data_IF_919533756134
#
_entry.id   IF_919533756134
#
_cell.length_a   1.000
_cell.length_b   1.000
_cell.length_c   1.000
_cell.angle_alpha   90.00
_cell.angle_beta   90.00
_cell.angle_gamma   90.00
#
_symmetry.space_group_name_H-M   'P 1'
#
loop_
_entity.id
_entity.type
_entity.pdbx_description
1 polymer ?
#
# COMPACT_ATOMS: atom_id res chain seq x y z
N UNK A 1 1.15 2.00 8.27
CA UNK A 1 0.65 2.05 9.32
C UNK A 1 -0.57 1.26 9.62
N UNK A 2 0.08 0.04 10.34
CA UNK A 2 -0.63 -0.93 10.72
C UNK A 2 -0.10 -0.88 12.64
N UNK A 3 -0.92 -1.48 13.35
CA UNK A 3 -0.92 -1.44 14.66
C UNK A 3 0.75 -1.49 15.21
N UNK A 4 0.55 -0.19 16.52
CA UNK A 4 1.82 -0.26 17.74
C UNK A 4 0.84 -1.71 18.22
N UNK A 5 1.96 -2.64 18.55
CA UNK A 5 1.58 -3.79 19.20
C UNK A 5 1.02 -3.01 20.61
N UNK A 6 -0.01 -4.41 21.24
CA UNK A 6 -0.20 -4.18 22.87
C UNK A 6 0.99 -3.65 23.81
N UNK A 7 2.16 -3.65 23.45
CA UNK A 7 3.69 -3.57 23.99
C UNK A 7 3.96 -2.19 23.94
N UNK A 8 3.62 -2.11 22.77
CA UNK A 8 4.34 -0.69 22.04
C UNK A 8 2.68 0.55 22.65
N UNK A 9 1.96 0.39 22.29
CA UNK A 9 0.65 0.80 22.74
C UNK A 9 0.97 1.30 24.54
N UNK A 10 1.18 0.40 25.41
CA UNK A 10 1.49 0.52 26.61
C UNK A 10 3.00 0.86 26.82
N UNK A 11 3.89 0.60 26.20
CA UNK A 11 5.24 1.57 26.52
C UNK A 11 5.27 3.13 25.91
N UNK A 12 4.54 3.70 24.93
CA UNK A 12 4.29 4.89 24.55
C UNK A 12 3.29 5.80 24.84
N UNK A 13 2.25 4.88 25.46
CA UNK A 13 0.95 5.45 25.69
C UNK A 13 0.15 5.09 27.11
N UNK A 14 0.89 4.10 28.29
CA UNK A 14 0.23 3.51 29.06
C UNK A 14 -0.59 2.55 28.77
N UNK A 15 -0.83 1.56 29.90
CA UNK A 15 -2.02 0.87 29.83
C UNK A 15 -3.14 1.00 29.93
N UNK A 16 -3.38 1.93 30.34
CA UNK A 16 -5.17 2.94 29.89
C UNK A 16 -5.53 2.75 28.61
N UNK A 17 -4.75 3.32 27.87
CA UNK A 17 -4.37 3.84 26.46
C UNK A 17 -4.83 2.38 25.27
N UNK A 18 -4.26 1.39 26.31
CA UNK A 18 -4.24 0.02 25.41
C UNK A 18 -6.01 -0.28 25.61
N UNK A 19 -6.40 -0.11 26.92
CA UNK A 19 -8.02 -0.42 26.89
C UNK A 19 -8.76 0.29 26.26
N UNK A 20 -8.51 1.60 26.41
CA UNK A 20 -9.27 2.78 25.23
C UNK A 20 -9.51 2.13 24.24
N UNK A 21 -8.03 1.72 22.95
CA UNK A 21 -8.10 1.53 21.84
C UNK A 21 -8.65 0.17 21.79
N UNK A 22 -8.42 -0.79 22.21
CA UNK A 22 -9.24 -1.87 21.83
C UNK A 22 -10.91 -1.40 21.79
N UNK A 23 -11.15 -0.89 23.27
CA UNK A 23 -12.80 -0.55 23.40
C UNK A 23 -13.25 0.38 21.81
N UNK A 24 -12.24 1.05 21.67
CA UNK A 24 -12.88 1.93 19.99
C UNK A 24 -12.74 1.11 18.67
N UNK A 25 -11.74 0.04 18.98
CA UNK A 25 -11.80 -0.67 17.70
C UNK A 25 -13.15 -1.73 17.52
N UNK A 26 -13.24 -2.61 18.90
CA UNK A 26 -13.98 -3.58 19.15
C UNK A 26 -15.48 -2.66 18.98
N UNK A 27 -15.64 -1.30 19.19
CA UNK A 27 -17.18 -0.79 18.87
C UNK A 27 -17.28 -0.58 17.14
N UNK A 28 -15.98 -0.14 16.83
CA UNK A 28 -16.28 -0.16 15.39
C UNK A 28 -16.29 -1.40 14.38
N UNK A 29 -15.74 -2.51 14.71
CA UNK A 29 -16.48 -3.90 14.72
C UNK A 29 -17.08 -4.32 14.68
N UNK A 30 -18.01 -4.00 15.98
CA UNK A 30 -19.52 -4.02 16.10
C UNK A 30 -20.33 -3.50 15.46
N UNK A 31 -20.18 -2.04 15.48
CA UNK A 31 -20.76 -0.99 14.77
C UNK A 31 -21.24 -1.71 13.28
N UNK A 32 -20.20 -2.03 12.80
CA UNK A 32 -20.07 -2.34 11.17
C UNK A 32 -20.94 -3.83 10.63
N UNK A 33 -20.70 -5.05 11.78
CA UNK A 33 -21.06 -5.77 11.85
C UNK A 33 -22.92 -5.80 11.75
N UNK A 34 -23.29 -5.52 12.87
CA UNK A 34 -24.90 -4.90 12.90
C UNK A 34 -25.34 -4.11 11.51
N UNK A 35 -24.42 -3.09 11.12
CA UNK A 35 -25.22 -2.66 9.88
C UNK A 35 -25.36 -3.41 8.34
N UNK A 36 -23.79 -4.43 8.41
CA UNK A 36 -24.00 -5.40 7.68
C UNK A 36 -25.22 -6.41 7.88
N UNK A 37 -25.97 -6.98 9.02
CA UNK A 37 -26.54 -7.80 9.01
C UNK A 37 -27.93 -6.72 9.29
N UNK A 38 -28.25 -5.83 9.67
CA UNK A 38 -29.48 -4.83 9.09
C UNK A 38 -29.45 -5.23 7.81
N UNK A 39 -28.42 -4.58 6.90
CA UNK A 39 -28.68 -4.30 5.21
C UNK A 39 -29.21 -6.01 4.72
N UNK A 40 -28.33 -6.92 5.23
CA UNK A 40 -28.58 -8.25 4.55
C UNK A 40 -30.21 -8.73 4.85
N UNK A 41 -30.82 -8.29 6.01
CA UNK A 41 -32.07 -8.64 6.22
C UNK A 41 -33.66 -7.28 5.74
N UNK A 42 -33.07 -6.38 5.14
CA UNK A 42 -33.62 -5.41 5.10
C UNK A 42 -33.78 -5.51 3.11
N UNK A 43 -32.89 -6.32 2.52
CA UNK A 43 -32.74 -6.63 0.96
C UNK A 43 -31.73 -5.08 0.35
N UNK A 44 -30.98 -4.12 0.99
CA UNK A 44 -30.56 -3.26 0.60
C UNK A 44 -29.24 -3.31 -0.02
N UNK A 45 -28.93 -2.24 -0.99
CA UNK A 45 -27.87 -2.27 -2.45
C UNK A 45 -26.53 -2.75 -1.01
N UNK A 46 -26.09 -3.95 -1.30
CA UNK A 46 -24.88 -4.23 -0.55
C UNK A 46 -23.40 -3.84 -0.81
N UNK A 47 -23.25 -3.07 -2.65
CA UNK A 47 -22.18 -2.12 -3.10
C UNK A 47 -22.32 -1.00 -2.27
N UNK A 48 -23.78 -0.36 -1.98
CA UNK A 48 -23.65 1.35 -1.67
C UNK A 48 -23.26 0.88 -0.09
N UNK A 49 -23.75 -0.49 0.34
CA UNK A 49 -23.21 -0.58 2.06
C UNK A 49 -22.01 -0.76 2.17
N UNK A 50 -20.97 -0.95 0.98
CA UNK A 50 -19.53 -1.03 0.81
C UNK A 50 -18.80 0.20 1.73
N UNK A 51 -19.09 1.39 0.63
CA UNK A 51 -18.64 2.92 0.95
C UNK A 51 -19.69 2.93 2.23
N UNK A 52 -20.55 2.50 2.61
CA UNK A 52 -20.63 3.34 3.85
C UNK A 52 -20.21 3.02 4.78
N UNK A 53 -20.49 1.63 4.72
CA UNK A 53 -19.31 1.26 6.15
C UNK A 53 -17.74 1.19 5.95
N UNK A 54 -17.30 1.61 5.15
CA UNK A 54 -15.61 2.28 4.99
C UNK A 54 -15.57 3.57 5.47
N UNK A 55 -16.50 4.25 5.09
CA UNK A 55 -16.38 5.77 5.63
C UNK A 55 -16.70 5.92 6.79
N UNK A 56 -17.64 5.42 7.63
CA UNK A 56 -17.75 5.09 8.75
C UNK A 56 -16.93 4.76 9.79
N UNK A 57 -16.31 3.33 9.60
CA UNK A 57 -14.71 2.64 9.61
C UNK A 57 -13.30 4.05 9.67
N UNK A 58 -13.72 4.54 8.86
CA UNK A 58 -13.11 5.91 8.14
C UNK A 58 -12.65 6.41 9.54
N UNK A 59 -13.98 6.90 9.56
CA UNK A 59 -14.14 8.31 10.90
C UNK A 59 -13.92 7.96 12.20
N UNK A 60 -14.19 6.58 12.64
CA UNK A 60 -13.75 6.08 13.64
C UNK A 60 -11.95 5.73 13.91
N UNK A 61 -11.75 5.72 12.66
CA UNK A 61 -10.30 5.49 12.76
C UNK A 61 -9.37 6.86 12.67
N UNK A 62 -10.28 8.06 12.49
CA UNK A 62 -9.69 9.41 12.44
C UNK A 62 -9.86 9.67 14.01
N UNK A 63 -11.20 8.80 14.88
CA UNK A 63 -11.17 9.76 15.97
C UNK A 63 -10.65 8.96 17.24
N UNK A 64 -10.13 7.79 16.69
CA UNK A 64 -9.37 7.02 17.68
C UNK A 64 -7.92 7.38 17.17
N UNK A 65 -7.37 8.00 16.27
CA UNK A 65 -5.81 8.30 16.03
C UNK A 65 -6.04 9.55 16.95
N UNK A 66 -6.95 10.59 16.73
CA UNK A 66 -6.93 11.56 18.06
C UNK A 66 -6.85 11.75 19.15
N UNK A 67 -8.37 10.73 19.91
CA UNK A 67 -7.82 9.76 21.44
C UNK A 67 -6.57 9.49 21.34
N UNK A 68 -5.87 8.64 20.68
CA UNK A 68 -4.57 8.12 21.03
C UNK A 68 -3.12 9.09 20.70
N UNK A 69 -3.74 10.72 20.46
CA UNK A 69 -2.55 11.54 20.00
C UNK A 69 -1.58 11.11 19.38
N UNK A 70 -2.03 10.50 18.17
CA UNK A 70 -1.34 10.24 17.12
C UNK A 70 -0.59 11.28 16.26
N UNK A 71 0.68 11.27 15.91
CA UNK A 71 0.92 12.72 14.81
C UNK A 71 -0.06 12.47 14.22
N UNK A 72 -0.10 13.72 13.84
CA UNK A 72 -0.92 14.47 12.83
C UNK A 72 -2.43 13.07 12.23
N UNK A 73 -3.48 13.24 13.15
CA UNK A 73 -4.09 12.24 13.66
C UNK A 73 -5.00 12.40 12.16
N UNK A 74 -5.38 13.72 11.71
CA UNK A 74 -6.21 14.24 10.69
C UNK A 74 -6.08 13.42 9.32
N UNK A 75 -4.43 12.96 9.03
CA UNK A 75 -4.70 11.60 7.87
C UNK A 75 -5.19 10.58 8.04
N UNK A 76 -5.73 10.04 9.21
CA UNK A 76 -6.04 9.26 9.63
C UNK A 76 -7.55 8.92 9.43
N UNK A 77 -7.81 8.07 7.83
CA UNK A 77 -9.19 8.01 7.47
C UNK A 77 -9.60 8.48 6.68
N UNK A 78 -8.37 10.32 6.26
CA UNK A 78 -9.23 11.14 5.42
C UNK A 78 -8.83 10.23 4.02
N UNK A 79 -10.12 9.95 2.96
CA UNK A 79 -9.59 9.76 1.43
C UNK A 79 -8.59 10.38 0.43
N UNK A 80 -7.76 9.71 -0.20
CA UNK A 80 -6.44 10.23 -1.00
C UNK A 80 -6.88 10.98 -1.80
N UNK A 81 -8.29 10.85 -2.31
CA UNK A 81 -9.14 11.76 -3.44
C UNK A 81 -9.46 12.87 -2.62
N UNK A 82 -9.45 12.87 -1.36
CA UNK A 82 -9.50 14.41 -1.08
C UNK A 82 -7.98 15.00 -0.47
N UNK A 83 -7.19 14.74 -1.49
CA UNK A 83 -5.71 15.80 -1.24
C UNK A 83 -5.16 15.98 -2.81
N UNK A 84 -4.44 17.03 -2.68
CA UNK A 84 -3.41 17.57 -3.78
C UNK A 84 -2.27 16.39 -4.24
N UNK A 85 -2.33 15.19 -3.57
CA UNK A 85 -0.99 14.39 -3.91
C UNK A 85 -1.64 13.52 -4.63
N UNK A 86 -1.11 13.74 -5.86
CA UNK A 86 -1.21 12.20 -6.71
C UNK A 86 -0.40 11.14 -6.75
N UNK A 87 0.37 11.12 -6.10
CA UNK A 87 1.64 9.84 -5.30
C UNK A 87 1.72 9.84 -3.76
N UNK A 88 1.46 8.40 -3.63
CA UNK A 88 1.47 7.99 -2.15
C UNK A 88 2.42 6.65 -2.03
N UNK A 89 3.49 6.70 -1.34
CA UNK A 89 4.14 5.62 -1.07
C UNK A 89 4.41 5.36 0.77
N UNK A 90 5.23 3.98 0.86
CA UNK A 90 5.58 3.31 2.00
C UNK A 90 7.09 3.03 1.80
N UNK A 91 7.79 3.48 2.89
CA UNK A 91 9.49 3.16 2.33
C UNK A 91 9.02 2.57 3.78
N UNK A 92 10.01 1.42 3.25
CA UNK A 92 10.30 0.18 4.10
C UNK A 92 11.85 0.00 4.76
N UNK A 93 12.62 0.62 3.90
CA UNK A 93 13.91 0.64 4.90
C UNK A 93 14.53 2.20 5.57
N UNK A 94 13.57 2.46 5.93
CA UNK A 94 14.23 3.82 7.01
C UNK A 94 15.23 3.61 8.22
N UNK A 95 16.39 3.70 8.49
CA UNK A 95 17.00 4.08 9.97
C UNK A 95 16.07 4.82 11.08
N UNK A 96 14.76 4.43 10.81
CA UNK A 96 14.04 5.16 11.84
C UNK A 96 13.49 3.58 13.01
N UNK A 97 13.91 3.80 14.04
CA UNK A 97 13.67 2.56 14.48
C UNK A 97 12.01 2.48 14.88
N UNK A 98 11.13 3.38 14.58
CA UNK A 98 9.71 3.10 13.95
C UNK A 98 9.30 2.29 13.33
N UNK A 99 10.53 2.08 12.13
CA UNK A 99 10.00 1.32 10.75
C UNK A 99 11.15 0.19 11.35
N UNK A 100 11.58 -0.06 11.91
CA UNK A 100 12.19 -1.68 12.55
C UNK A 100 11.20 -2.76 12.08
N UNK A 101 9.98 -2.20 12.43
CA UNK A 101 9.11 -3.73 11.81
C UNK A 101 8.53 -4.08 10.53
N UNK A 102 9.14 -3.17 9.59
CA UNK A 102 9.08 -3.38 8.39
C UNK A 102 10.43 -3.81 7.42
N UNK A 103 11.22 -4.20 8.46
CA UNK A 103 12.22 -4.70 7.97
C UNK A 103 12.09 -5.93 7.42
N UNK A 104 11.46 -7.16 8.25
CA UNK A 104 11.06 -8.48 7.63
C UNK A 104 10.52 -8.68 6.49
N UNK A 105 9.37 -7.56 6.51
CA UNK A 105 9.02 -7.20 4.76
C UNK A 105 9.57 -6.74 3.43
N UNK A 106 10.72 -6.00 4.03
CA UNK A 106 11.55 -5.58 3.39
C UNK A 106 12.57 -6.78 2.78
N UNK A 107 13.07 -7.37 3.47
CA UNK A 107 13.60 -8.45 3.37
C UNK A 107 12.42 -9.56 2.04
N UNK A 108 11.59 -10.05 2.90
CA UNK A 108 9.96 -10.15 2.25
C UNK A 108 10.24 -10.29 0.92
N UNK A 109 10.61 -8.56 0.62
CA UNK A 109 10.24 -8.32 -1.04
C UNK A 109 11.13 -8.65 -1.95
N UNK A 110 12.52 -8.38 -1.46
CA UNK A 110 13.89 -8.30 -1.66
C UNK A 110 14.13 -9.98 -2.07
N UNK A 111 13.42 -10.80 -1.39
CA UNK A 111 14.14 -12.29 -1.65
C UNK A 111 13.42 -12.43 -2.84
N UNK A 112 11.98 -12.18 -3.35
CA UNK A 112 10.75 -12.21 -3.65
C UNK A 112 11.30 -11.48 -5.64
N UNK A 113 12.29 -10.79 -5.16
CA UNK A 113 12.93 -10.22 -6.79
C UNK A 113 13.90 -10.32 -6.50
N UNK A 114 15.24 -11.04 -5.72
CA UNK A 114 16.48 -11.32 -5.89
C UNK A 114 15.94 -12.99 -6.80
N UNK A 115 15.09 -13.89 -6.12
CA UNK A 115 14.72 -14.95 -6.75
C UNK A 115 14.30 -14.77 -8.27
N UNK A 116 14.21 -13.80 -8.80
CA UNK A 116 13.54 -13.20 -10.09
C UNK A 116 14.56 -12.97 -11.24
N UNK A 117 15.79 -11.85 -10.41
CA UNK A 117 17.13 -11.45 -11.03
C UNK A 117 18.23 -12.42 -10.75
N UNK A 118 18.06 -13.19 -10.10
CA UNK A 118 19.13 -14.41 -10.28
C UNK A 118 19.91 -14.77 -11.82
N UNK A 119 21.05 -14.77 -11.72
CA UNK A 119 22.19 -14.97 -12.50
C UNK A 119 21.65 -13.62 -13.75
N UNK A 120 20.98 -12.87 -13.61
CA UNK A 120 20.62 -11.89 -14.68
C UNK A 120 21.20 -10.50 -14.44
N UNK A 121 21.74 -10.24 -13.90
CA UNK A 121 22.78 -8.86 -12.96
C UNK A 121 24.16 -9.61 -12.92
N UNK A 122 25.03 -9.15 -13.95
CA UNK A 122 26.18 -9.88 -14.11
C UNK A 122 27.21 -8.62 -13.20
N UNK A 123 27.96 -9.21 -12.99
CA UNK A 123 29.15 -8.63 -11.30
C UNK A 123 29.86 -7.41 -12.34
N UNK A 124 29.78 -7.17 -13.47
CA UNK A 124 30.12 -5.95 -14.64
C UNK A 124 29.54 -6.19 -16.06
N UNK A 125 29.91 -4.87 -16.44
CA UNK A 125 29.50 -4.79 -17.79
C UNK A 125 27.76 -4.75 -17.86
N UNK A 126 27.64 -4.71 -19.28
CA UNK A 126 25.79 -3.88 -19.75
C UNK A 126 25.24 -5.29 -19.21
N UNK A 127 24.00 -4.79 -18.38
CA UNK A 127 22.55 -5.34 -18.97
C UNK A 127 22.41 -6.35 -19.88
N UNK A 128 21.99 -7.46 -20.09
CA UNK A 128 21.73 -8.30 -21.26
C UNK A 128 20.72 -8.51 -21.27
N UNK A 129 19.78 -8.49 -20.83
CA UNK A 129 18.21 -8.39 -20.24
C UNK A 129 17.71 -7.94 -18.96
N UNK A 130 17.08 -6.86 -19.22
CA UNK A 130 16.20 -5.21 -18.68
C UNK A 130 14.94 -5.60 -18.49
N UNK A 131 13.90 -6.80 -18.68
CA UNK A 131 12.51 -7.54 -18.54
C UNK A 131 12.50 -8.26 -18.17
N UNK A 132 11.94 -8.79 -16.73
CA UNK A 132 11.59 -10.39 -16.15
C UNK A 132 9.99 -10.22 -15.96
N UNK A 133 9.28 -11.18 -15.86
CA UNK A 133 7.80 -10.98 -15.72
C UNK A 133 7.59 -12.76 -14.85
N UNK A 134 6.88 -11.88 -14.18
CA UNK A 134 6.21 -13.88 -13.68
C UNK A 134 4.54 -14.10 -13.63
N UNK A 135 3.51 -14.38 -14.20
CA UNK A 135 2.41 -14.33 -14.19
C UNK A 135 1.67 -15.91 -13.42
N UNK A 136 0.68 -15.27 -12.65
CA UNK A 136 -0.11 -16.63 -12.15
C UNK A 136 -1.75 -16.25 -12.26
N UNK A 137 -2.30 -17.28 -12.06
CA UNK A 137 -3.99 -17.04 -12.00
C UNK A 137 -4.64 -17.63 -10.66
N UNK A 138 -6.07 -17.00 -10.42
CA UNK A 138 -6.34 -17.44 -8.92
C UNK A 138 -8.21 -16.58 -9.27
N UNK A 139 -9.03 -17.30 -8.65
CA UNK A 139 -10.16 -17.77 -9.28
C UNK A 139 -10.86 -16.46 -10.19
N UNK A 140 -10.34 -17.03 -11.70
CA UNK A 140 -10.81 -15.82 -12.91
C UNK A 140 -10.00 -14.73 -12.56
N UNK A 141 -8.88 -14.65 -12.18
CA UNK A 141 -7.93 -13.47 -12.27
C UNK A 141 -6.72 -13.58 -12.80
N UNK A 142 -6.00 -13.00 -13.62
CA UNK A 142 -5.07 -13.19 -14.33
C UNK A 142 -3.64 -11.99 -13.29
N UNK A 143 -2.72 -12.33 -12.66
CA UNK A 143 -1.95 -11.56 -11.87
C UNK A 143 -0.70 -11.51 -12.34
N UNK A 144 0.22 -10.43 -12.78
CA UNK A 144 1.13 -10.31 -13.32
C UNK A 144 2.02 -9.66 -12.08
N UNK A 145 3.51 -10.01 -12.22
CA UNK A 145 4.55 -9.61 -11.37
C UNK A 145 5.78 -9.15 -12.69
N UNK A 146 6.16 -8.08 -12.69
CA UNK A 146 7.21 -7.76 -13.66
C UNK A 146 8.39 -6.67 -13.39
N UNK A 147 9.23 -6.94 -13.58
CA UNK A 147 10.17 -6.04 -13.41
C UNK A 147 11.13 -5.79 -13.86
N UNK A 148 11.44 -4.29 -14.46
CA UNK A 148 12.33 -3.64 -15.46
C UNK A 148 13.54 -2.92 -14.24
N UNK A 149 14.40 -3.55 -15.24
CA UNK A 149 16.05 -3.38 -14.77
C UNK A 149 16.80 -1.92 -15.81
N UNK A 150 16.69 -0.61 -14.86
CA UNK A 150 17.70 0.29 -15.47
C UNK A 150 19.06 0.62 -15.10
N UNK A 151 19.79 1.05 -15.83
CA UNK A 151 20.99 1.54 -15.47
C UNK A 151 20.96 3.24 -15.83
N UNK A 152 22.32 3.79 -14.91
CA UNK A 152 22.34 5.59 -15.00
C UNK A 152 21.46 5.98 -16.44
N UNK A 153 22.18 5.18 -17.61
CA UNK A 153 21.85 5.38 -18.83
C UNK A 153 20.50 5.94 -19.15
N UNK A 154 19.94 4.75 -18.94
CA UNK A 154 18.13 4.82 -18.92
C UNK A 154 17.60 5.82 -18.29
N UNK A 155 18.06 5.86 -16.76
CA UNK A 155 17.28 7.44 -16.01
C UNK A 155 17.02 8.27 -16.53
N UNK A 156 18.99 8.81 -17.01
CA UNK A 156 19.01 10.09 -18.07
C UNK A 156 18.44 10.03 -19.21
N UNK A 157 18.08 9.30 -20.07
CA UNK A 157 17.64 9.39 -21.17
C UNK A 157 16.06 9.71 -21.11
N UNK A 158 15.62 8.90 -19.73
CA UNK A 158 14.21 9.35 -19.44
C UNK A 158 14.17 10.60 -18.94
N UNK A 159 14.83 11.21 -18.74
CA UNK A 159 15.32 12.50 -18.00
C UNK A 159 14.42 12.68 -16.52
N UNK A 160 14.16 11.30 -15.81
CA UNK A 160 13.72 11.11 -14.90
C UNK A 160 14.12 12.04 -13.07
N UNK A 161 15.51 12.32 -13.12
CA UNK A 161 15.93 13.45 -12.25
C UNK A 161 15.60 14.56 -12.74
N UNK A 162 15.18 15.07 -13.81
CA UNK A 162 14.81 16.67 -13.91
C UNK A 162 13.72 16.95 -13.43
N UNK A 163 13.42 18.02 -12.73
CA UNK A 163 11.61 18.51 -12.25
C UNK A 163 10.84 18.92 -13.66
N UNK A 164 10.03 18.20 -13.53
CA UNK A 164 9.06 18.34 -15.02
C UNK A 164 8.57 19.55 -15.05
N UNK A 165 8.65 20.95 -14.34
CA UNK A 165 7.91 22.68 -14.57
C UNK A 165 8.23 22.47 -15.69
N UNK A 166 9.90 22.81 -16.45
CA UNK A 166 9.92 23.36 -17.98
C UNK A 166 9.80 22.60 -19.19
N UNK A 167 8.81 21.15 -18.62
CA UNK A 167 8.07 20.48 -19.90
C UNK A 167 6.63 20.25 -19.60
N UNK A 168 5.91 20.70 -18.62
CA UNK A 168 4.85 20.26 -18.44
C UNK A 168 3.95 22.30 -18.45
N UNK A 169 4.80 23.21 -18.19
CA UNK A 169 4.05 24.65 -18.39
C UNK A 169 4.20 25.13 -20.36
N UNK A 170 4.76 24.03 -20.83
CA UNK A 170 5.10 24.59 -21.93
C UNK A 170 3.98 23.89 -22.97
N UNK A 171 3.56 22.88 -22.37
CA UNK A 171 2.87 21.70 -23.06
C UNK A 171 1.03 22.10 -22.48
N UNK A 172 1.26 22.70 -21.15
CA UNK A 172 -0.23 23.47 -20.78
C UNK A 172 0.13 24.58 -19.90
N UNK A 173 0.07 25.93 -20.74
CA UNK A 173 -0.65 26.54 -20.07
C UNK A 173 -0.98 27.13 -19.17
N UNK A 174 -1.95 26.79 -18.84
CA UNK A 174 -3.43 26.90 -18.73
C UNK A 174 -3.74 26.23 -17.62
N UNK A 175 -3.11 25.11 -17.58
CA UNK A 175 -3.27 24.48 -16.13
C UNK A 175 -2.34 24.68 -15.14
N UNK A 176 -2.87 24.95 -13.83
CA UNK A 176 -2.37 25.47 -13.07
C UNK A 176 -1.74 23.16 -12.24
N UNK A 177 -0.70 23.03 -12.42
CA UNK A 177 -0.11 21.96 -11.68
C UNK A 177 0.44 21.92 -10.29
N UNK A 178 0.84 23.32 -10.27
CA UNK A 178 0.64 23.37 -8.49
C UNK A 178 -0.54 24.29 -8.03
N UNK A 179 -1.13 23.60 -7.20
CA UNK A 179 -1.46 23.82 -6.06
C UNK A 179 -0.64 24.44 -4.55
N UNK A 180 -1.07 25.40 -4.51
CA UNK A 180 0.10 25.94 -3.00
C UNK A 180 -0.74 24.79 -1.93
N UNK A 181 0.28 23.68 -1.95
CA UNK A 181 0.11 22.26 -1.32
C UNK A 181 -0.12 22.56 0.03
N UNK A 182 0.67 23.43 0.45
CA UNK A 182 0.28 23.77 2.27
C UNK A 182 -1.03 24.27 2.71
N UNK A 183 -1.81 24.94 1.75
CA UNK A 183 -2.93 25.11 1.85
C UNK A 183 -4.37 24.42 2.12
N UNK A 184 -3.94 22.69 0.91
CA UNK A 184 -4.85 21.80 0.71
C UNK A 184 -4.40 20.46 1.59
N UNK A 185 -3.28 20.50 2.69
CA UNK A 185 -2.87 19.61 3.22
C UNK A 185 -3.36 19.93 4.85
N UNK A 186 -4.28 20.49 5.04
CA UNK A 186 -4.70 21.11 5.99
C UNK A 186 -5.31 20.14 6.53
N UNK A 187 -5.47 19.90 8.20
CA UNK A 187 -6.56 18.61 9.16
C UNK A 187 -8.09 18.46 7.73
N UNK A 188 -8.55 19.77 7.86
CA UNK A 188 -10.03 20.01 7.67
C UNK A 188 -10.46 20.14 5.60
N UNK A 189 -9.50 19.76 5.14
CA UNK A 189 -9.67 19.72 3.35
C UNK A 189 -10.05 18.93 3.12
N UNK A 190 -11.13 19.13 2.19
CA UNK A 190 -11.65 20.75 1.90
C UNK A 190 -12.36 21.23 2.54
N UNK A 191 -12.55 22.35 3.30
CA UNK A 191 -13.09 23.00 4.34
C UNK A 191 -14.24 23.98 3.48
N UNK A 192 -14.07 23.59 2.43
CA UNK A 192 -15.27 25.23 1.66
C UNK A 192 -15.64 24.49 0.15
N UNK A 193 -16.15 24.83 -0.05
CA UNK A 193 -17.36 24.83 -1.58
C UNK A 193 -15.94 24.93 -2.48
N UNK A 194 -14.96 26.38 -2.26
CA UNK A 194 -13.98 26.90 -3.00
C UNK A 194 -12.63 25.79 -2.87
N UNK A 195 -12.83 25.54 -2.08
CA UNK A 195 -11.71 24.01 -2.02
C UNK A 195 -11.68 22.96 -2.56
N UNK A 196 -13.06 22.48 -2.61
CA UNK A 196 -13.75 21.28 -3.23
C UNK A 196 -13.95 21.40 -4.69
N UNK A 197 -14.27 22.77 -5.30
CA UNK A 197 -14.24 22.79 -6.52
C UNK A 197 -12.46 23.30 -7.01
N UNK A 198 -11.37 23.81 -6.54
CA UNK A 198 -10.20 23.52 -6.98
C UNK A 198 -9.34 22.16 -6.89
N UNK A 199 -9.39 21.91 -6.02
CA UNK A 199 -9.64 20.19 -5.85
C UNK A 199 -10.14 19.37 -7.01
N UNK A 200 -11.12 19.42 -7.41
CA UNK A 200 -12.04 18.71 -8.29
C UNK A 200 -11.19 19.50 -10.06
N UNK A 201 -10.63 20.27 -10.09
CA UNK A 201 -10.50 21.01 -10.80
C UNK A 201 -8.77 20.50 -10.97
N UNK A 202 -8.11 20.40 -10.09
CA UNK A 202 -6.65 20.09 -9.96
C UNK A 202 -6.55 18.23 -10.04
N UNK A 203 -7.75 17.52 -9.86
CA UNK A 203 -7.84 16.23 -10.52
C UNK A 203 -8.38 15.62 -11.78
N UNK A 204 -9.17 16.46 -12.24
CA UNK A 204 -9.08 16.92 -13.77
C UNK A 204 -8.35 17.18 -14.25
N UNK A 205 -7.33 18.04 -13.86
CA UNK A 205 -5.99 18.40 -14.40
C UNK A 205 -5.30 16.78 -15.26
N UNK A 206 -5.10 16.64 -13.37
CA UNK A 206 -4.22 15.75 -14.01
C UNK A 206 -4.59 14.21 -14.59
N UNK A 207 -5.55 13.65 -14.62
CA UNK A 207 -6.40 13.24 -15.45
C UNK A 207 -6.38 13.39 -16.88
N UNK A 208 -6.26 14.46 -17.40
CA UNK A 208 -6.40 15.18 -18.15
C UNK A 208 -4.47 14.83 -19.05
N UNK A 209 -4.05 15.23 -18.03
CA UNK A 209 -2.07 15.04 -18.63
C UNK A 209 -2.30 13.28 -18.50
N UNK A 210 -2.99 12.56 -17.46
CA UNK A 210 -2.33 11.51 -17.61
C UNK A 210 -3.44 10.68 -18.96
N UNK A 211 -3.90 11.36 -20.08
CA UNK A 211 -4.86 10.70 -20.86
C UNK A 211 -4.14 11.15 -22.24
N UNK A 212 -3.57 12.92 -22.05
CA UNK A 212 -3.24 13.34 -23.15
C UNK A 212 -1.59 13.10 -23.42
N UNK A 213 -1.02 13.49 -22.14
CA UNK A 213 0.31 13.21 -21.64
C UNK A 213 0.90 12.27 -20.88
N UNK A 214 1.04 10.87 -21.39
CA UNK A 214 0.92 9.75 -20.00
C UNK A 214 3.01 9.89 -20.02
N UNK A 215 3.48 10.00 -20.93
CA UNK A 215 4.95 10.07 -20.33
C UNK A 215 5.35 11.30 -19.39
N UNK A 216 4.53 12.34 -19.36
CA UNK A 216 4.81 13.41 -18.36
C UNK A 216 4.10 13.02 -17.07
N UNK A 217 3.60 12.46 -16.83
CA UNK A 217 2.84 11.93 -15.97
C UNK A 217 3.65 11.06 -15.42
N UNK A 218 3.86 9.75 -16.34
CA UNK A 218 4.61 9.00 -15.35
C UNK A 218 6.52 9.70 -15.62
N UNK A 219 6.58 11.01 -15.76
CA UNK A 219 7.77 11.48 -15.91
C UNK A 219 7.85 11.57 -13.80
N UNK A 220 6.42 12.86 -14.01
CA UNK A 220 5.93 13.46 -12.57
C UNK A 220 6.48 12.39 -11.23
N UNK A 221 5.72 11.41 -11.39
CA UNK A 221 5.45 10.41 -10.50
C UNK A 221 7.14 9.74 -10.78
N UNK A 222 7.89 9.52 -11.48
CA UNK A 222 9.17 8.81 -11.20
C UNK A 222 9.97 9.63 -10.85
N UNK A 223 9.82 10.96 -11.16
CA UNK A 223 11.03 11.98 -10.56
C UNK A 223 10.75 11.93 -8.99
N UNK A 224 9.36 11.72 -8.53
CA UNK A 224 9.05 12.22 -6.87
C UNK A 224 9.79 10.65 -6.22
N UNK A 225 9.69 9.55 -7.06
CA UNK A 225 9.82 8.63 -6.48
C UNK A 225 11.72 8.29 -6.38
N UNK A 226 12.11 8.76 -7.32
CA UNK A 226 13.87 8.78 -7.08
C UNK A 226 14.18 10.01 -6.59
N UNK A 227 13.42 11.09 -6.01
CA UNK A 227 14.27 11.71 -4.88
C UNK A 227 14.16 11.04 -3.60
N UNK A 228 12.80 10.31 -3.68
CA UNK A 228 12.78 9.67 -2.05
C UNK A 228 13.67 8.79 -1.94
N UNK A 229 14.40 7.90 -3.11
CA UNK A 229 15.20 7.29 -2.65
C UNK A 229 16.89 7.65 -3.05
N UNK A 230 16.48 9.13 -3.30
CA UNK A 230 18.07 9.77 -3.69
C UNK A 230 18.97 10.09 -2.06
N UNK A 231 17.99 9.96 -1.28
CA UNK A 231 18.69 10.47 -0.10
C UNK A 231 19.10 8.75 0.59
N UNK A 232 18.73 7.87 0.02
CA UNK A 232 19.14 6.25 -0.16
C UNK A 232 20.10 5.78 -0.83
N UNK A 233 21.07 6.67 -2.14
CA UNK A 233 21.51 6.40 -2.92
C UNK A 233 22.43 6.86 -3.89
N UNK A 234 23.83 7.26 -3.49
CA UNK A 234 24.08 5.46 -3.65
C UNK A 234 24.56 5.82 -2.00
N UNK A 235 24.92 4.88 -1.44
CA UNK A 235 25.53 4.77 -0.44
C UNK A 235 26.38 5.66 0.20
N UNK A 236 26.16 6.32 1.17
CA UNK A 236 26.51 7.55 1.81
C UNK A 236 28.17 6.90 2.69
N UNK A 237 29.45 7.48 2.02
CA UNK A 237 30.17 7.06 2.65
C UNK A 237 30.66 8.20 4.00
N UNK A 238 30.82 8.00 5.63
CA UNK A 238 30.89 8.76 6.34
C UNK A 238 32.54 9.21 6.31
N UNK A 239 32.31 10.23 5.84
CA UNK A 239 34.31 11.08 5.81
C UNK A 239 34.08 11.68 6.68
N UNK A 240 35.36 12.06 7.76
CA UNK A 240 35.67 12.80 8.88
C UNK A 240 36.53 13.69 7.70
N UNK A 241 35.89 15.02 8.19
CA UNK A 241 36.53 16.07 7.75
C UNK A 241 37.93 16.49 8.36
N UNK A 242 39.12 16.54 7.80
CA UNK A 242 40.61 17.14 8.44
C UNK A 242 40.78 18.21 8.60
N UNK A 243 41.03 17.85 10.26
CA UNK A 243 41.00 18.82 11.01
C UNK A 243 40.22 19.30 12.07
N UNK A 244 38.76 18.64 11.58
CA UNK A 244 37.45 18.92 12.63
C UNK A 244 36.91 18.05 13.35
N UNK A 245 36.23 17.58 14.35
CA UNK A 245 35.51 16.43 14.91
C UNK A 245 33.96 16.64 13.97
N UNK A 246 34.09 16.86 12.83
CA UNK A 246 32.83 16.54 12.40
C UNK A 246 33.11 15.87 11.02
N UNK A 247 31.99 14.76 11.51
CA UNK A 247 31.60 13.57 10.16
C UNK A 247 30.64 14.10 8.99
N UNK A 248 30.85 14.04 7.68
CA UNK A 248 30.03 14.17 6.50
C UNK A 248 29.51 13.13 5.49
N UNK A 249 28.16 12.92 5.64
CA UNK A 249 28.16 11.81 4.42
C UNK A 249 28.20 12.22 3.06
N UNK A 250 29.32 11.71 2.65
CA UNK A 250 29.58 12.37 1.11
C UNK A 250 28.79 11.08 0.18
N UNK A 251 28.47 11.52 -0.80
CA UNK A 251 27.69 10.52 -2.06
C UNK A 251 29.24 9.79 -2.71
N UNK A 252 28.46 8.16 -2.27
CA UNK A 252 30.10 7.24 -2.80
C UNK A 252 30.02 7.59 -4.40
N UNK A 253 30.80 8.01 -5.13
CA UNK A 253 31.34 8.47 -6.26
C UNK A 253 32.49 7.65 -7.33
N UNK A 254 32.67 6.66 -6.64
CA UNK A 254 33.63 5.69 -6.98
C UNK A 254 32.69 4.42 -7.89
N UNK A 255 33.30 4.73 -8.85
CA UNK A 255 32.97 3.23 -9.56
C UNK A 255 31.69 2.52 -9.54
N UNK A 256 30.55 2.86 -9.38
CA UNK A 256 29.59 1.74 -9.01
C UNK A 256 28.61 2.57 -9.73
N UNK A 257 28.49 1.20 -10.77
CA UNK A 257 27.50 1.32 -11.89
C UNK A 257 25.43 0.65 -11.32
N UNK A 258 25.07 1.58 -11.26
CA UNK A 258 23.76 1.75 -10.66
C UNK A 258 22.82 1.04 -11.14
N UNK A 259 22.12 0.39 -10.60
CA UNK A 259 21.35 -0.58 -11.39
C UNK A 259 19.66 -0.46 -10.62
N UNK A 260 18.78 0.74 -11.27
CA UNK A 260 17.36 0.96 -10.11
C UNK A 260 16.55 -0.33 -10.90
N UNK A 261 16.31 -0.57 -9.72
CA UNK A 261 14.91 -2.26 -10.05
C UNK A 261 13.56 -1.91 -10.13
N UNK A 262 12.72 -1.44 -10.77
CA UNK A 262 11.27 -1.37 -10.98
C UNK A 262 10.55 -2.35 -10.66
N UNK A 263 9.54 -3.12 -9.98
CA UNK A 263 8.94 -3.63 -9.91
C UNK A 263 7.22 -3.51 -10.07
N UNK A 264 6.31 -4.12 -10.90
CA UNK A 264 4.82 -3.32 -10.26
C UNK A 264 3.83 -5.16 -10.38
N UNK A 265 2.99 -5.00 -10.07
CA UNK A 265 2.50 -5.89 -9.19
C UNK A 265 0.93 -5.17 -10.15
N UNK A 266 0.26 -6.55 -10.89
CA UNK A 266 -0.77 -6.21 -11.47
C UNK A 266 -1.83 -7.01 -11.40
N UNK A 267 -2.86 -6.92 -11.70
CA UNK A 267 -4.22 -7.84 -11.40
C UNK A 267 -5.21 -7.23 -12.21
N UNK A 268 -5.69 -8.53 -12.92
CA UNK A 268 -7.39 -8.19 -13.95
C UNK A 268 -8.24 -8.52 -13.31
N UNK A 269 -9.41 -7.53 -13.48
CA UNK A 269 -10.80 -7.42 -12.95
C UNK A 269 -11.42 -6.64 -14.47
N UNK A 270 -12.45 -6.73 -14.50
CA UNK A 270 -13.19 -6.04 -15.53
C UNK A 270 -13.01 -6.10 -17.14
N UNK A 271 -12.15 -7.36 -17.12
CA UNK A 271 -11.32 -7.46 -18.64
C UNK A 271 -10.51 -6.82 -18.45
N UNK A 272 -10.05 -6.45 -17.73
CA UNK A 272 -8.38 -5.23 -18.01
C UNK A 272 -7.70 -5.12 -16.43
N UNK A 273 -6.20 -5.22 -17.45
CA UNK A 273 -5.05 -5.45 -16.41
C UNK A 273 -4.79 -4.63 -15.76
N UNK A 274 -4.90 -4.23 -14.51
CA UNK A 274 -4.43 -3.06 -13.47
C UNK A 274 -3.49 -2.96 -13.07
N UNK A 275 -2.62 -2.16 -12.93
CA UNK A 275 -1.53 -1.90 -11.84
C UNK A 275 -1.99 -1.84 -10.64
N UNK A 276 -1.48 -2.30 -9.91
CA UNK A 276 -2.11 -2.23 -8.12
C UNK A 276 -0.97 -1.72 -7.32
N UNK A 277 0.25 -1.67 -7.20
CA UNK A 277 1.59 -1.44 -6.74
C UNK A 277 2.69 -1.39 -7.44
N UNK A 278 3.32 -0.49 -7.42
CA UNK A 278 5.21 -0.29 -7.92
C UNK A 278 6.32 -0.36 -6.70
N UNK A 279 7.09 -1.04 -7.03
CA UNK A 279 8.15 -1.22 -6.09
C UNK A 279 9.33 -0.44 -6.60
N UNK A 280 9.98 0.51 -6.08
CA UNK A 280 11.44 0.59 -6.23
C UNK A 280 12.46 0.18 -5.03
N UNK A 281 13.49 -0.03 -5.93
CA UNK A 281 14.82 -0.38 -4.84
C UNK A 281 16.10 -0.15 -6.15
N UNK A 282 17.18 -0.58 -5.84
CA UNK A 282 18.46 -0.45 -6.30
C UNK A 282 19.02 -1.78 -5.99
N UNK A 283 20.29 -1.60 -6.92
CA UNK A 283 21.83 -2.38 -6.72
C UNK A 283 23.11 -1.87 -7.45
N UNK A 284 23.87 -2.10 -6.99
CA UNK A 284 24.79 -2.10 -7.99
C UNK A 284 25.83 -2.93 -8.45
N UNK A 285 26.96 -2.85 -9.24
CA UNK A 285 28.23 -3.66 -9.95
C UNK A 285 29.25 -2.88 -9.46
N UNK A 286 29.96 -3.26 -8.71
CA UNK A 286 31.39 -3.19 -8.28
C UNK A 286 32.75 -4.47 -8.31
N UNK A 287 32.25 -5.28 -8.47
CA UNK A 287 33.10 -6.31 -9.07
C UNK A 287 33.43 -7.41 -7.89
N UNK A 288 33.15 -7.31 -6.70
CA UNK A 288 33.58 -7.48 -5.06
C UNK A 288 32.33 -8.88 -4.55
N UNK A 289 31.40 -8.03 -4.83
CA UNK A 289 30.19 -9.20 -4.31
C UNK A 289 29.00 -9.03 -5.43
N UNK A 290 28.16 -10.33 -5.51
CA UNK A 290 26.88 -10.40 -6.48
C UNK A 290 26.25 -9.30 -6.17
N UNK A 291 25.59 -8.47 -7.44
CA UNK A 291 24.83 -7.63 -7.23
C UNK A 291 23.24 -7.64 -6.35
N UNK A 292 22.82 -8.76 -7.00
CA UNK A 292 21.55 -9.52 -6.06
C UNK A 292 21.71 -9.79 -4.74
N UNK A 293 23.13 -10.77 -4.31
CA UNK A 293 22.93 -10.91 -3.14
C UNK A 293 22.92 -9.48 -2.33
N UNK A 294 23.65 -8.15 -2.64
CA UNK A 294 23.67 -7.57 -1.87
C UNK A 294 21.84 -6.81 -1.59
N UNK A 295 21.58 -7.09 -2.27
CA UNK A 295 19.95 -6.25 -2.42
C UNK A 295 19.49 -6.45 -0.71
N UNK A 296 19.50 -7.43 -0.51
CA UNK A 296 19.03 -7.60 0.57
C UNK A 296 18.12 -6.67 2.05
N UNK A 297 19.71 -5.74 2.25
CA UNK A 297 19.38 -4.68 3.50
C UNK A 297 18.71 -3.06 2.37
N UNK A 298 18.50 -3.82 1.08
CA UNK A 298 18.41 -2.29 0.02
C UNK A 298 17.33 -1.54 0.65
N UNK A 299 16.61 -0.33 0.85
CA UNK A 299 15.75 -0.23 1.05
C UNK A 299 14.51 -0.38 -0.06
N UNK A 300 13.05 -0.36 0.09
CA UNK A 300 12.20 -1.20 -0.99
C UNK A 300 11.14 0.47 -0.84
N UNK A 301 11.32 1.05 -1.60
CA UNK A 301 9.91 1.80 -1.44
C UNK A 301 8.82 1.53 -2.42
N UNK A 302 7.76 1.85 -1.89
CA UNK A 302 6.24 1.06 -2.35
C UNK A 302 5.63 2.06 -2.89
N UNK A 303 4.90 2.75 -4.11
CA UNK A 303 4.06 3.43 -5.01
C UNK A 303 2.77 2.57 -4.67
N UNK A 304 2.07 3.27 -4.01
CA UNK A 304 0.83 2.73 -3.93
C UNK A 304 -0.31 3.00 -5.33
N UNK A 305 -1.29 1.92 -5.55
CA UNK A 305 -1.94 2.26 -6.24
C UNK A 305 -2.51 3.55 -6.91
N UNK A 306 -2.19 3.85 -8.15
CA UNK A 306 -2.46 5.39 -9.07
C UNK A 306 -3.94 5.60 -8.33
N UNK A 307 -3.93 6.93 -8.00
CA UNK A 307 -5.20 7.44 -7.34
C UNK A 307 -6.61 7.37 -8.49
N UNK A 308 -6.26 8.03 -9.94
CA UNK A 308 -7.27 7.61 -10.72
C UNK A 308 -7.44 6.22 -10.99
N UNK A 309 -7.08 5.21 -11.05
CA UNK A 309 -7.52 3.85 -10.90
C UNK A 309 -8.36 3.44 -9.95
N UNK A 310 -8.08 3.90 -8.83
CA UNK A 310 -9.05 3.75 -7.31
C UNK A 310 -10.55 3.16 -7.66
N UNK A 311 -11.46 4.28 -7.94
CA UNK A 311 -12.66 3.95 -8.15
C UNK A 311 -12.86 2.70 -8.68
N UNK A 312 -12.58 2.29 -10.24
CA UNK A 312 -12.64 1.13 -10.82
C UNK A 312 -12.60 0.11 -9.66
N UNK A 313 -11.20 0.29 -8.56
CA UNK A 313 -10.77 -1.06 -8.12
C UNK A 313 -11.91 -0.80 -6.52
N UNK A 314 -12.13 0.15 -6.35
CA UNK A 314 -13.29 -0.07 -5.07
C UNK A 314 -14.94 -0.16 -5.48
N UNK A 315 -15.38 -0.11 -6.90
CA UNK A 315 -15.86 -0.35 -7.43
C UNK A 315 -15.87 -2.26 -7.55
N UNK A 316 -14.92 -2.90 -7.94
CA UNK A 316 -14.40 -4.23 -7.92
C UNK A 316 -14.33 -4.72 -6.49
N UNK A 317 -13.91 -3.80 -5.54
CA UNK A 317 -13.94 -4.44 -4.45
C UNK A 317 -15.26 -4.50 -3.92
N UNK A 318 -16.00 -3.63 -3.97
CA UNK A 318 -17.63 -3.73 -3.46
C UNK A 318 -18.09 -5.16 -4.01
N UNK A 319 -18.19 -5.25 -5.47
CA UNK A 319 -18.77 -6.54 -5.80
C UNK A 319 -18.36 -7.71 -5.38
N UNK A 320 -17.03 -7.79 -4.98
CA UNK A 320 -16.46 -9.05 -3.70
C UNK A 320 -17.10 -9.06 -2.30
N UNK A 321 -17.37 -7.69 -1.92
CA UNK A 321 -17.87 -7.58 -0.71
C UNK A 321 -19.30 -7.91 -1.04
N UNK A 322 -20.14 -7.87 -1.71
CA UNK A 322 -21.15 -8.58 -1.79
C UNK A 322 -21.40 -9.69 -2.36
N UNK A 323 -20.52 -10.32 -2.94
CA UNK A 323 -20.16 -11.95 -2.94
C UNK A 323 -20.35 -12.51 -1.70
N UNK A 324 -19.14 -12.52 -0.77
CA UNK A 324 -18.30 -12.59 0.39
C UNK A 324 -20.27 -12.15 1.52
N UNK A 325 -21.22 -11.51 1.61
CA UNK A 325 -22.01 -11.24 2.22
C UNK A 325 -23.26 -12.03 2.02
N UNK A 326 -23.32 -12.87 0.73
CA UNK A 326 -24.05 -13.45 0.18
C UNK A 326 -23.99 -15.22 0.06
N UNK A 327 -22.92 -15.36 0.64
CA UNK A 327 -22.39 -16.38 1.32
C UNK A 327 -23.14 -17.10 2.16
N UNK A 328 -23.57 -18.42 2.17
CA UNK A 328 -24.82 -19.49 2.67
C UNK A 328 -24.12 -20.46 3.50
N UNK A 329 -24.20 -20.19 5.02
CA UNK A 329 -23.54 -21.35 5.82
C UNK A 329 -24.03 -22.51 5.69
N UNK A 330 -25.24 -23.01 4.76
CA UNK A 330 -26.05 -24.52 4.64
C UNK A 330 -25.48 -25.05 3.34
N UNK A 331 -25.24 -23.89 2.37
CA UNK A 331 -24.78 -24.50 1.03
C UNK A 331 -23.44 -24.51 0.51
N UNK A 332 -22.70 -23.06 0.77
CA UNK A 332 -21.06 -22.80 0.71
C UNK A 332 -20.42 -23.30 1.70
N UNK A 333 -19.21 -23.90 1.43
CA UNK A 333 -18.27 -23.91 2.44
C UNK A 333 -17.57 -22.80 2.71
N UNK A 334 -17.20 -22.96 3.66
CA UNK A 334 -16.35 -21.85 4.39
C UNK A 334 -15.31 -21.15 4.10
N UNK A 335 -14.25 -21.72 2.97
CA UNK A 335 -13.32 -21.46 2.27
C UNK A 335 -13.78 -20.72 1.31
N UNK A 336 -14.80 -20.58 0.62
CA UNK A 336 -15.74 -19.71 -0.64
C UNK A 336 -15.53 -18.45 -0.01
N UNK A 337 -15.58 -17.78 1.66
CA UNK A 337 -16.08 -16.79 2.41
C UNK A 337 -14.51 -16.63 2.26
N UNK A 338 -13.31 -17.24 2.82
CA UNK A 338 -12.44 -17.17 3.42
C UNK A 338 -11.62 -16.23 1.55
N UNK A 339 -11.68 -16.89 1.05
CA UNK A 339 -11.47 -16.58 -0.47
C UNK A 339 -11.60 -15.53 -0.67
N UNK A 340 -12.89 -14.82 -1.09
CA UNK A 340 -13.81 -13.75 -1.19
C UNK A 340 -13.05 -12.92 -0.47
N UNK A 341 -13.32 -12.72 1.00
CA UNK A 341 -12.67 -12.08 1.92
C UNK A 341 -10.79 -11.51 1.93
N UNK A 342 -9.96 -12.61 1.08
CA UNK A 342 -8.85 -12.59 1.07
C UNK A 342 -8.31 -11.38 -0.16
N UNK A 343 -9.34 -11.69 -1.28
CA UNK A 343 -9.09 -11.02 -2.43
C UNK A 343 -9.23 -9.91 -2.33
N UNK A 344 -10.59 -9.40 -1.16
CA UNK A 344 -10.71 -8.02 -0.90
C UNK A 344 -9.83 -7.17 0.01
N UNK A 345 -9.40 -7.83 0.96
CA UNK A 345 -8.10 -7.53 1.50
C UNK A 345 -6.58 -7.61 0.30
N UNK A 346 -6.84 -8.50 -0.32
CA UNK A 346 -5.34 -7.91 -1.40
C UNK A 346 -5.47 -6.65 -2.05
N UNK A 347 -6.74 -6.26 -2.73
CA UNK A 347 -7.38 -5.39 -3.51
C UNK A 347 -7.28 -4.21 -2.97
N UNK A 348 -7.95 -4.30 -1.56
CA UNK A 348 -8.06 -2.90 -0.63
C UNK A 348 -6.46 -2.65 -0.04
N UNK A 349 -6.05 -3.17 -0.02
CA UNK A 349 -4.27 -3.19 0.57
C UNK A 349 -3.50 -2.10 -0.65
N UNK A 350 -3.72 -3.60 -1.85
CA UNK A 350 -2.48 -2.18 -2.89
C UNK A 350 -3.52 -1.12 -3.46
N UNK A 351 -5.04 -0.84 -3.23
CA UNK A 351 -5.56 0.11 -3.41
C UNK A 351 -5.28 1.44 -2.19
N UNK A 352 -4.96 0.93 -0.80
CA UNK A 352 -4.74 2.08 -0.22
C UNK A 352 -5.62 3.35 0.04
N UNK A 353 -7.04 3.30 0.29
CA UNK A 353 -8.07 4.21 -0.32
C UNK A 353 -7.84 5.67 0.60
N UNK A 354 -7.41 5.78 1.85
CA UNK A 354 -7.26 6.42 2.86
C UNK A 354 -5.99 7.19 3.11
N UNK A 355 -5.61 7.98 3.00
CA UNK A 355 -3.75 8.65 3.04
C UNK A 355 -3.01 8.19 4.52
N UNK A 356 -3.64 7.90 5.77
CA UNK A 356 -3.79 6.43 6.71
C UNK A 356 -4.44 5.86 7.39
N UNK A 357 -4.49 4.79 7.22
CA UNK A 357 -5.21 3.76 8.04
C UNK A 357 -6.16 2.72 7.34
N UNK A 358 -5.51 2.94 6.46
CA UNK A 358 -6.15 1.66 5.29
C UNK A 358 -6.09 0.31 5.60
N UNK A 359 -4.62 0.52 6.43
CA UNK A 359 -4.42 -1.62 6.88
C UNK A 359 -5.56 -1.54 7.77
N UNK A 360 -5.89 -0.22 9.13
CA UNK A 360 -6.45 -0.69 10.19
C UNK A 360 -8.00 -0.99 10.17
N UNK A 361 -8.75 -0.19 8.46
CA UNK A 361 -9.90 0.24 7.86
C UNK A 361 -9.97 -1.47 7.13
N UNK A 362 -9.30 -1.70 6.33
CA UNK A 362 -9.33 -3.06 5.75
C UNK A 362 -9.80 -4.10 6.82
N UNK A 363 -9.05 -4.38 7.96
CA UNK A 363 -8.97 -5.23 8.92
C UNK A 363 -10.39 -5.14 9.64
N UNK A 364 -10.48 -3.92 9.92
CA UNK A 364 -12.14 -4.22 10.72
C UNK A 364 -13.11 -4.33 9.93
N UNK A 365 -13.10 -3.86 8.62
CA UNK A 365 -13.88 -5.11 7.27
C UNK A 365 -14.01 -6.09 7.47
N UNK A 366 -12.82 -6.52 7.39
CA UNK A 366 -12.48 -8.60 7.32
C UNK A 366 -13.42 -8.89 8.71
N UNK A 367 -12.99 -8.33 9.73
CA UNK A 367 -13.30 -9.21 10.55
C UNK A 367 -14.87 -9.03 10.87
N UNK A 368 -15.56 -7.83 11.00
CA UNK A 368 -17.28 -7.64 10.20
C UNK A 368 -17.83 -8.06 9.08
N UNK A 369 -17.24 -8.87 8.46
CA UNK A 369 -17.68 -9.56 7.28
C UNK A 369 -18.09 -10.95 8.01
N UNK A 370 -16.84 -11.22 8.47
CA UNK A 370 -16.94 -13.01 9.53
C UNK A 370 -17.60 -13.18 10.59
N UNK A 371 -18.31 -11.93 11.40
CA UNK A 371 -19.04 -11.69 12.35
C UNK A 371 -20.51 -11.68 12.24
N UNK A 372 -20.59 -10.73 10.73
CA UNK A 372 -21.81 -10.52 10.39
C UNK A 372 -22.68 -12.40 10.38
N UNK A 373 -21.89 -13.29 9.40
CA UNK A 373 -21.86 -14.64 9.93
C UNK A 373 -22.15 -15.14 11.05
N UNK A 374 -21.63 -14.74 11.66
CA UNK A 374 -21.87 -15.31 13.10
C UNK A 374 -20.64 -16.51 13.43
N UNK A 375 -19.40 -16.01 12.39
CA UNK A 375 -18.17 -17.02 12.70
C UNK A 375 -17.59 -16.41 13.48
N UNK A 376 -17.03 -17.61 14.00
CA UNK A 376 -15.51 -16.70 15.07
C UNK A 376 -14.31 -16.21 14.41
N UNK A 377 -13.64 -15.34 13.96
CA UNK A 377 -12.54 -14.89 13.49
C UNK A 377 -11.40 -14.23 14.69
N UNK A 378 -10.20 -14.57 14.17
CA UNK A 378 -9.08 -14.06 14.86
C UNK A 378 -8.13 -14.11 14.10
N UNK A 379 -7.19 -12.83 14.70
CA UNK A 379 -5.67 -12.90 13.80
C UNK A 379 -4.85 -13.84 14.45
N UNK A 380 -4.05 -14.04 13.45
CA UNK A 380 -2.68 -14.52 14.15
C UNK A 380 -1.33 -13.56 14.65
N UNK A 381 -0.69 -13.49 15.71
CA UNK A 381 -0.21 -12.77 16.46
C UNK A 381 0.74 -12.65 15.75
N UNK A 382 1.22 -11.38 15.59
CA UNK A 382 2.31 -11.23 14.96
C UNK A 382 2.63 -11.19 13.42
N UNK A 383 1.02 -11.84 12.80
CA UNK A 383 1.24 -11.31 11.18
C UNK A 383 -0.08 -10.22 10.70
N UNK A 384 0.43 -9.91 9.56
CA UNK A 384 -0.51 -8.61 9.30
C UNK A 384 -0.77 -8.75 7.50
N UNK A 385 -1.89 -9.23 7.06
CA UNK A 385 -2.61 -9.39 5.95
C UNK A 385 -1.98 -8.39 4.51
N UNK A 386 -2.11 -7.44 5.32
CA UNK A 386 -1.99 -6.53 4.26
C UNK A 386 -0.54 -5.89 4.22
N UNK A 387 0.62 -6.03 4.95
CA UNK A 387 1.93 -6.03 4.54
C UNK A 387 2.42 -7.57 4.34
N UNK A 388 1.79 -9.09 4.03
CA UNK A 388 1.71 -9.68 3.27
C UNK A 388 1.27 -9.42 2.32
N UNK A 389 0.21 -8.99 2.00
CA UNK A 389 -0.42 -8.35 0.11
C UNK A 389 0.80 -8.00 -0.22
N UNK A 390 1.23 -6.61 0.30
CA UNK A 390 2.16 -6.27 -0.38
C UNK A 390 3.49 -6.54 -0.87
N UNK A 391 3.75 -8.02 0.59
CA UNK A 391 5.28 -8.97 0.43
C UNK A 391 5.00 -9.61 -1.14
N UNK A 392 3.58 -9.67 -1.22
CA UNK A 392 3.35 -11.20 -2.46
C UNK A 392 3.15 -10.66 -3.76
N UNK A 393 3.98 -11.40 -4.71
CA UNK A 393 4.27 -10.91 -5.85
C UNK A 393 3.36 -10.92 -6.88
N UNK A 394 2.33 -11.82 -6.13
CA UNK A 394 0.95 -12.32 -7.39
C UNK A 394 -0.38 -12.33 -6.23
N UNK A 395 -1.34 -12.54 -6.44
CA UNK A 395 -2.57 -12.70 -5.41
C UNK A 395 -2.41 -14.35 -5.20
N UNK A 396 -2.14 -15.22 -6.33
CA UNK A 396 -2.15 -16.69 -6.03
C UNK A 396 -1.19 -16.59 -4.87
N UNK A 397 0.02 -16.37 -4.90
CA UNK A 397 1.15 -16.21 -3.68
C UNK A 397 0.15 -16.09 -2.49
N UNK A 398 0.19 -14.84 -2.61
CA UNK A 398 -0.77 -14.13 -1.31
C UNK A 398 -2.33 -14.94 -0.77
N UNK A 399 -2.97 -15.61 -1.85
CA UNK A 399 -4.03 -16.65 -0.78
C UNK A 399 -3.35 -17.86 -0.51
N UNK A 400 -2.69 -18.65 -1.17
CA UNK A 400 -1.96 -19.63 -0.77
C UNK A 400 -0.94 -19.74 0.19
N UNK A 401 -0.26 -18.55 0.54
CA UNK A 401 1.03 -19.00 1.17
C UNK A 401 0.73 -17.73 2.28
N UNK A 402 0.41 -16.64 2.23
CA UNK A 402 -0.02 -16.19 3.48
C UNK A 402 -1.38 -15.73 4.31
N UNK A 403 -2.44 -15.33 3.58
CA UNK A 403 -3.55 -15.09 3.78
C UNK A 403 -4.28 -15.99 4.85
N UNK A 404 -4.44 -17.16 4.61
CA UNK A 404 -4.98 -18.50 5.09
C UNK A 404 -4.09 -18.64 6.33
N UNK A 405 -2.64 -18.26 6.34
CA UNK A 405 -1.84 -18.50 7.64
C UNK A 405 -1.98 -17.03 8.71
N UNK A 406 -2.78 -16.10 8.13
CA UNK A 406 -2.55 -14.82 9.23
C UNK A 406 -4.08 -14.76 10.20
N UNK A 407 -5.50 -15.21 9.49
CA UNK A 407 -6.38 -15.52 10.27
C UNK A 407 -6.59 -17.10 11.06
N UNK A 408 -7.52 -17.29 11.74
CA UNK A 408 -8.29 -17.86 12.23
C UNK A 408 -9.54 -18.16 12.09
N UNK A 409 -11.00 -18.74 10.72
CA UNK A 409 -12.08 -18.50 11.19
C UNK A 409 -13.18 -20.15 11.53
N UNK A 410 -13.61 -19.87 12.35
CA UNK A 410 -14.31 -21.26 13.33
C UNK A 410 -15.80 -20.92 12.74
N UNK A 411 -16.62 -21.75 12.93
CA UNK A 411 -18.37 -21.86 13.41
C UNK A 411 -17.82 -21.65 15.17
N UNK A 412 -18.76 -20.84 15.96
CA UNK A 412 -19.12 -20.89 17.24
C UNK A 412 -19.27 -22.43 17.82
N UNK A 413 -18.45 -22.85 18.75
CA UNK A 413 -18.62 -24.36 19.48
C UNK A 413 -19.90 -24.00 20.06
N UNK A 414 -21.21 -24.76 19.61
CA UNK A 414 -22.37 -24.66 20.72
C UNK A 414 -21.69 -25.82 21.57
N UNK A 415 -21.16 -24.92 22.63
CA UNK A 415 -21.38 -26.36 23.59
C UNK A 415 -22.88 -26.85 23.92
N UNK A 416 -22.32 -28.26 23.73
CA UNK A 416 -23.78 -28.81 23.70
C UNK A 416 -24.01 -29.38 24.99
N UNK A 417 -25.16 -28.87 25.37
CA UNK A 417 -25.89 -28.62 26.67
C UNK A 417 -26.45 -30.42 26.62
N UNK A 418 -25.00 -31.60 27.71
CA UNK A 418 -25.15 -32.56 27.81
C UNK A 418 -26.86 -32.43 28.74
N UNK A 419 -27.65 -32.66 27.47
CA UNK A 419 -29.30 -32.88 28.28
C UNK A 419 -28.98 -34.66 29.16
N UNK A 420 -28.72 -34.57 30.62
CA UNK A 420 -28.61 -35.34 31.58
C UNK A 420 -30.11 -36.12 31.61
#
# INVERSE_FOLDING_TARGET
>A
MSFFSDTQITQYYGPSALTSFNGAREHAVAYATQEIKNAKESGANLRKLFHEVTDQLAQRRNHLADLSRTQNPVYFGRPRKHTSGSVFHTNLGSSNPANARYQTHNRKIMQNIQRILQDNIPASGPLTQKKFQINSFYQGRSTRFEIELLDKKDIIAREWTKPVHSKTVNILPHIKLDLDTDSMDRPNFPSTDKDRITLKDFHQNQMTIKANFPDVYVHEKMNYLLSAIDNCFPLRELKVIPGTSTTQFVKNELNIRSIYVIAKVSCEFNSKLYTLSKYITWTHQDNETDPVERMTDIPVVILHQDLYLLDDTLKEISTIFERALRWNKKEDPIEDLVNEVGILRYLFTHAMPYIRGSSAIGEWLEESIYKSHDLNFERRPGQSADLEALTAPTLDKFMNRHYKHTIWVSEPINDVKETV
#
